data_IF_927256425357
#
_entry.id   IF_927256425357
#
_cell.length_a   1.000
_cell.length_b   1.000
_cell.length_c   1.000
_cell.angle_alpha   90.00
_cell.angle_beta   90.00
_cell.angle_gamma   90.00
#
_symmetry.space_group_name_H-M   'P 1'
#
loop_
_entity.id
_entity.type
_entity.pdbx_description
1 polymer ?
#
# COMPACT_ATOMS: atom_id res chain seq x y z
N UNK A 1 -9.02 4.77 17.90
CA UNK A 1 -8.01 4.93 16.96
C UNK A 1 -8.37 6.01 15.52
N UNK A 2 -7.71 6.83 16.09
CA UNK A 2 -7.91 7.59 14.47
C UNK A 2 -7.40 7.24 13.28
N UNK A 3 -7.63 7.39 11.94
CA UNK A 3 -7.42 6.67 11.03
C UNK A 3 -5.76 7.16 10.57
N UNK A 4 -5.73 8.56 10.82
CA UNK A 4 -4.89 9.39 10.57
C UNK A 4 -3.78 9.06 11.01
N UNK A 5 -3.69 8.90 12.14
CA UNK A 5 -2.39 8.13 13.26
C UNK A 5 -2.14 7.22 13.10
N UNK A 6 -2.87 6.14 12.74
CA UNK A 6 -2.25 4.77 12.27
C UNK A 6 -1.56 5.22 10.95
N UNK A 7 -2.06 5.88 10.09
CA UNK A 7 -1.56 5.99 8.80
C UNK A 7 0.11 6.69 8.91
N UNK A 8 -0.01 7.99 9.83
CA UNK A 8 1.02 8.43 9.92
C UNK A 8 2.24 7.38 10.70
N UNK A 9 1.90 6.90 11.47
CA UNK A 9 2.81 5.53 12.13
C UNK A 9 3.49 4.78 11.26
N UNK A 10 2.65 4.42 10.39
CA UNK A 10 3.10 3.60 9.28
C UNK A 10 4.16 4.20 8.20
N UNK A 11 3.97 5.07 8.10
CA UNK A 11 4.65 5.98 7.31
C UNK A 11 6.10 6.45 7.62
N UNK A 12 6.05 6.66 9.21
CA UNK A 12 7.15 6.76 9.63
C UNK A 12 8.13 5.92 9.75
N UNK A 13 7.51 4.81 10.16
CA UNK A 13 8.33 3.72 9.96
C UNK A 13 8.93 3.05 9.10
N UNK A 14 8.22 3.47 7.55
CA UNK A 14 8.73 2.76 6.00
C UNK A 14 10.03 3.79 5.67
N UNK A 15 9.69 5.55 6.21
CA UNK A 15 10.54 6.47 6.34
C UNK A 15 11.58 6.72 6.76
N UNK A 16 11.97 5.94 8.07
CA UNK A 16 13.07 5.81 9.02
C UNK A 16 13.71 4.88 8.94
N UNK A 17 13.40 4.08 7.73
CA UNK A 17 14.46 2.62 7.42
C UNK A 17 13.70 1.66 8.32
N UNK A 18 12.98 1.29 8.94
CA UNK A 18 12.65 0.72 10.06
C UNK A 18 12.17 -1.07 9.79
N UNK A 19 11.06 -0.15 9.00
CA UNK A 19 10.41 -1.15 7.81
C UNK A 19 10.52 -0.83 6.37
N UNK A 20 10.15 -1.67 5.56
CA UNK A 20 10.31 -1.58 3.94
C UNK A 20 8.55 -1.24 3.53
N UNK A 21 7.70 -1.75 4.20
CA UNK A 21 5.99 -2.28 3.51
C UNK A 21 5.50 -1.97 5.32
N UNK A 22 3.96 -1.09 4.89
CA UNK A 22 3.22 -1.33 5.75
C UNK A 22 1.89 -1.90 5.23
N UNK A 23 1.21 -2.45 6.13
CA UNK A 23 -0.24 -2.81 5.39
C UNK A 23 -1.16 -1.90 6.88
N UNK A 24 -1.99 -1.90 5.99
CA UNK A 24 -3.34 -0.63 6.96
C UNK A 24 -4.37 -1.31 6.85
N UNK A 25 -5.27 -1.50 7.25
CA UNK A 25 -6.63 -1.87 7.38
C UNK A 25 -7.82 -1.22 8.37
N UNK A 26 -8.76 -1.06 7.76
CA UNK A 26 -9.73 -0.07 8.37
C UNK A 26 -11.11 -0.92 7.43
N UNK A 27 -12.31 0.02 7.90
CA UNK A 27 -13.77 -0.44 7.27
C UNK A 27 -13.81 -0.86 5.87
N UNK A 28 -13.48 0.11 4.79
CA UNK A 28 -12.96 -0.31 3.60
C UNK A 28 -11.98 0.06 2.76
N UNK A 29 -10.63 0.54 3.80
CA UNK A 29 -9.42 1.12 3.13
C UNK A 29 -9.50 2.49 3.00
N UNK A 30 -10.00 2.71 2.63
CA UNK A 30 -10.27 4.17 1.64
C UNK A 30 -10.05 5.02 2.53
N UNK A 31 -10.12 5.46 3.76
CA UNK A 31 -9.82 7.06 4.41
C UNK A 31 -8.27 6.88 4.28
N UNK A 32 -7.84 5.23 4.61
CA UNK A 32 -6.00 4.66 5.04
C UNK A 32 -5.44 5.12 3.91
N UNK A 33 -5.91 4.81 3.04
CA UNK A 33 -5.25 4.58 1.66
C UNK A 33 -4.90 6.43 1.54
N UNK A 34 -6.34 7.21 1.75
CA UNK A 34 -6.10 8.80 1.26
C UNK A 34 -5.16 9.56 2.34
N UNK A 35 -5.25 8.61 3.62
CA UNK A 35 -4.48 9.58 4.65
C UNK A 35 -2.74 9.20 4.46
N UNK A 36 -2.22 7.86 3.95
CA UNK A 36 -1.34 7.65 3.72
C UNK A 36 -0.47 8.25 2.78
N UNK A 37 -1.65 8.37 1.43
CA UNK A 37 -1.24 8.63 0.65
C UNK A 37 -0.82 10.79 0.52
N UNK A 38 -1.04 11.17 1.51
CA UNK A 38 -0.92 12.53 1.76
C UNK A 38 0.82 12.61 2.18
N UNK A 39 1.23 11.86 2.66
CA UNK A 39 3.08 12.08 3.22
C UNK A 39 4.17 11.48 1.70
N UNK A 40 4.71 12.50 1.97
CA UNK A 40 5.22 12.29 1.23
C UNK A 40 6.27 11.18 1.12
N UNK A 41 6.54 10.40 -0.10
CA UNK A 41 7.58 9.03 0.16
C UNK A 41 6.65 7.63 0.58
N UNK A 42 5.23 7.97 0.60
CA UNK A 42 4.46 6.36 1.12
C UNK A 42 3.47 6.68 -0.51
N UNK A 43 3.48 5.17 -1.40
CA UNK A 43 2.33 5.01 -2.18
C UNK A 43 1.48 3.63 -1.63
N UNK A 44 0.70 4.43 -0.99
CA UNK A 44 -0.66 3.24 -0.22
C UNK A 44 -1.42 3.13 -1.73
N UNK A 45 -1.44 1.78 -1.53
CA UNK A 45 -2.95 1.10 -2.73
C UNK A 45 -3.77 0.49 -1.84
N UNK A 46 -5.13 0.61 -2.37
CA UNK A 46 -6.49 0.02 -1.93
C UNK A 46 -6.90 -0.91 -2.84
N UNK A 47 -6.29 -2.56 -2.52
CA UNK A 47 -6.46 -3.55 -2.86
C UNK A 47 -7.48 -4.65 -2.35
N UNK A 48 -8.17 -4.87 -3.10
CA UNK A 48 -9.32 -6.12 -2.81
C UNK A 48 -9.14 -7.74 -3.40
N UNK A 49 -7.85 -7.92 -4.22
CA UNK A 49 -8.16 -8.97 -4.87
C UNK A 49 -6.39 -8.87 -4.88
N UNK A 50 -6.29 -10.06 -5.41
CA UNK A 50 -4.83 -10.53 -5.54
C UNK A 50 -4.17 -10.01 -6.76
N UNK A 51 -4.74 -9.31 -7.99
CA UNK A 51 -4.39 -9.11 -9.37
C UNK A 51 -4.07 -7.79 -8.95
N UNK A 52 -4.53 -7.20 -8.52
CA UNK A 52 -4.21 -5.28 -8.05
C UNK A 52 -3.50 -5.35 -6.99
N UNK A 53 -2.93 -6.20 -6.07
CA UNK A 53 -2.06 -6.37 -4.67
C UNK A 53 -0.71 -6.47 -5.86
N UNK A 54 -0.61 -7.82 -6.62
CA UNK A 54 0.54 -7.81 -7.50
C UNK A 54 0.90 -6.48 -8.63
N UNK A 55 -0.17 -6.12 -9.10
CA UNK A 55 -0.04 -4.99 -10.19
C UNK A 55 1.07 -4.07 -9.28
N UNK A 56 0.09 -3.40 -8.13
CA UNK A 56 0.16 -1.93 -7.72
C UNK A 56 1.81 -2.55 -7.09
N UNK A 57 2.50 -3.43 -6.71
CA UNK A 57 3.34 -3.61 -6.53
C UNK A 57 4.88 -3.83 -7.71
N UNK A 58 4.21 -4.36 -8.89
CA UNK A 58 4.98 -4.66 -9.97
C UNK A 58 5.08 -3.14 -10.67
N UNK A 59 4.07 -2.94 -10.91
CA UNK A 59 3.99 -0.86 -11.31
C UNK A 59 4.17 -0.48 -10.90
N UNK A 60 3.37 -0.08 -9.86
CA UNK A 60 3.75 1.08 -8.69
C UNK A 60 4.80 1.65 -7.59
N UNK A 61 5.03 -0.08 -7.17
CA UNK A 61 6.26 -0.11 -6.61
C UNK A 61 5.41 0.29 -5.23
N UNK A 62 4.24 -0.07 -5.26
CA UNK A 62 3.67 0.62 -3.69
C UNK A 62 4.11 0.14 -2.28
N UNK A 63 4.17 0.72 -1.59
CA UNK A 63 5.18 0.35 -0.09
C UNK A 63 3.97 0.47 1.21
N UNK A 64 3.04 0.80 0.76
CA UNK A 64 1.73 0.28 1.71
C UNK A 64 0.57 -0.09 1.19
N UNK A 65 0.16 -1.38 1.43
CA UNK A 65 -1.01 -1.96 0.83
C UNK A 65 -2.43 -1.55 2.25
N UNK A 66 -3.17 -1.36 1.92
CA UNK A 66 -4.68 -0.97 2.27
C UNK A 66 -5.50 -2.03 2.15
N UNK A 67 -6.28 -2.31 3.19
CA UNK A 67 -7.47 -3.48 2.95
C UNK A 67 -9.02 -3.18 3.71
N UNK A 68 -10.32 -3.40 3.78
CA UNK A 68 -11.03 -3.05 4.11
C UNK A 68 -11.20 -3.98 4.88
N UNK A 69 -11.72 -4.43 6.18
CA UNK A 69 -12.11 -5.49 6.53
C UNK A 69 -13.62 -6.08 6.60
N UNK A 70 -14.87 -4.59 6.41
CA UNK A 70 -15.69 -4.82 5.54
C UNK A 70 -15.84 -5.30 4.01
N UNK A 71 -15.32 -5.16 3.62
CA UNK A 71 -15.25 -5.65 1.81
C UNK A 71 -15.13 -7.12 1.95
N UNK A 72 -13.54 -7.39 2.10
CA UNK A 72 -12.67 -8.81 2.34
C UNK A 72 -12.91 -9.69 3.52
N UNK A 73 -12.78 -10.93 3.29
CA UNK A 73 -12.72 -12.04 4.35
C UNK A 73 -11.50 -12.07 4.88
N UNK A 74 -11.39 -12.42 6.07
CA UNK A 74 -9.65 -12.89 6.80
C UNK A 74 -9.43 -13.68 5.36
N UNK A 75 -9.51 -14.87 5.14
CA UNK A 75 -8.90 -15.52 4.44
C UNK A 75 -8.61 -14.98 2.89
N UNK A 76 -9.12 -13.68 2.23
CA UNK A 76 -8.86 -13.21 1.01
C UNK A 76 -7.86 -12.32 1.50
N UNK A 77 -7.86 -11.82 2.56
CA UNK A 77 -7.20 -10.68 2.76
C UNK A 77 -5.51 -10.88 3.41
N UNK A 78 -5.40 -12.21 3.82
CA UNK A 78 -4.11 -12.84 4.00
C UNK A 78 -3.57 -13.31 2.33
N UNK A 79 -4.25 -13.74 1.89
CA UNK A 79 -4.16 -13.89 0.19
C UNK A 79 -3.31 -12.85 -0.44
N UNK A 80 -4.45 -11.39 -0.27
CA UNK A 80 -3.70 -10.74 -0.97
C UNK A 80 -2.48 -9.88 -0.29
N UNK A 81 -2.35 -10.28 0.94
CA UNK A 81 -1.02 -9.28 2.05
C UNK A 81 0.28 -10.46 1.43
N UNK A 82 -0.10 -11.78 1.55
CA UNK A 82 0.89 -12.34 0.99
C UNK A 82 1.64 -12.48 -0.96
N UNK A 83 0.17 -11.96 -1.69
CA UNK A 83 0.58 -11.54 -3.13
C UNK A 83 1.37 -10.24 -2.85
N UNK A 84 1.03 -9.58 -2.30
CA UNK A 84 1.64 -7.86 -2.24
C UNK A 84 3.03 -8.39 -1.30
N UNK A 85 3.13 -9.02 -0.82
CA UNK A 85 4.74 -8.69 0.39
C UNK A 85 5.42 -9.92 -0.57
N UNK A 86 5.21 -10.79 -1.81
CA UNK A 86 6.11 -11.84 -2.42
C UNK A 86 6.18 -11.25 -3.72
N UNK A 87 5.73 -9.96 -4.08
CA UNK A 87 5.53 -9.66 -5.34
C UNK A 87 6.83 -8.34 -5.42
N UNK A 88 7.55 -8.23 -6.37
CA UNK A 88 8.87 -7.60 -6.35
C UNK A 88 8.43 -6.08 -7.58
N UNK A 89 9.10 -4.89 -7.57
CA UNK A 89 8.90 -3.80 -8.59
C UNK A 89 9.80 -4.49 -9.41
N UNK A 90 9.25 -4.59 -11.05
CA UNK A 90 9.89 -4.55 -12.05
C UNK A 90 11.01 -3.69 -12.60
N UNK A 91 11.30 -2.89 -11.96
CA UNK A 91 12.22 -1.69 -12.47
C UNK A 91 12.42 -1.43 -14.16
N UNK A 92 11.05 -1.48 -14.48
CA UNK A 92 11.15 -1.20 -16.20
C UNK A 92 10.46 0.70 -16.20
N UNK A 93 11.28 1.05 -17.21
CA UNK A 93 11.98 2.47 -17.13
C UNK A 93 10.21 3.33 -16.89
N UNK A 94 9.35 2.27 -17.94
CA UNK A 94 8.29 3.44 -18.06
C UNK A 94 7.51 3.17 -16.68
N UNK A 95 7.66 2.16 -15.92
CA UNK A 95 6.92 2.08 -14.64
C UNK A 95 7.71 3.38 -13.62
N UNK A 96 9.39 3.53 -13.98
CA UNK A 96 9.92 4.54 -12.62
C UNK A 96 9.40 5.55 -13.35
N UNK A 97 9.51 6.15 -14.41
CA UNK A 97 8.87 7.42 -15.29
C UNK A 97 7.45 7.79 -14.46
N UNK A 98 6.54 6.96 -14.21
CA UNK A 98 5.28 6.70 -14.03
C UNK A 98 4.85 7.25 -12.21
N UNK A 99 6.02 6.52 -11.48
CA UNK A 99 5.99 6.89 -10.10
C UNK A 99 6.54 8.24 -9.82
N UNK A 100 7.54 8.56 -10.44
CA UNK A 100 8.28 9.89 -10.35
C UNK A 100 7.39 11.09 -10.84
N UNK A 101 6.45 11.11 -11.65
CA UNK A 101 5.63 11.88 -12.22
C UNK A 101 3.93 11.52 -10.91
N UNK A 102 4.19 10.93 -10.06
CA UNK A 102 2.94 10.56 -9.25
C UNK A 102 3.68 11.04 -7.78
N UNK A 103 4.64 10.90 -7.62
CA UNK A 103 5.44 11.71 -6.46
C UNK A 103 5.58 13.12 -6.39
N UNK A 104 5.49 13.84 -7.75
CA UNK A 104 5.63 15.71 -8.20
C UNK A 104 4.21 15.75 -7.32
#
# INVERSE_FOLDING_TARGET
MCIRDSAKKVAEAILSGECEEGILLCGTGIGMSMAANKIKGIRAALCSDCFSAQATKEHNNANVLCMGARVIGPELAFRIADTFLDSKFSNDERHIRRISMLED
#
